data_IF_074212661126
#
_entry.id   IF_074212661126
#
_cell.length_a   1.000
_cell.length_b   1.000
_cell.length_c   1.000
_cell.angle_alpha   90.00
_cell.angle_beta   90.00
_cell.angle_gamma   90.00
#
_symmetry.space_group_name_H-M   'P 1'
#
loop_
_entity.id
_entity.type
_entity.pdbx_description
1 polymer ?
#
# COMPACT_ATOMS: atom_id res chain seq x y z
N UNK A 1 1.73 -8.51 -1.44
CA UNK A 1 2.62 -9.40 -1.69
C UNK A 1 3.76 -10.01 -0.64
N UNK A 2 3.67 -11.21 -0.32
CA UNK A 2 4.06 -11.82 0.85
C UNK A 2 5.54 -12.66 0.03
N UNK A 3 6.63 -12.71 0.91
CA UNK A 3 7.65 -13.68 0.24
C UNK A 3 7.70 -14.83 1.27
N UNK A 4 8.44 -15.98 1.36
CA UNK A 4 8.82 -16.87 2.09
C UNK A 4 9.95 -16.55 2.88
N UNK A 5 9.60 -17.16 4.10
CA UNK A 5 10.51 -16.42 5.00
C UNK A 5 11.98 -16.77 4.77
N UNK A 6 12.29 -17.79 4.39
CA UNK A 6 13.51 -18.21 4.21
C UNK A 6 14.27 -17.58 2.86
N UNK A 7 13.53 -16.85 1.98
CA UNK A 7 13.78 -15.60 1.24
C UNK A 7 13.77 -14.54 1.15
N UNK A 8 13.57 -14.12 2.31
CA UNK A 8 13.33 -12.63 2.37
C UNK A 8 14.37 -11.90 2.61
N UNK A 9 14.79 -10.53 1.76
CA UNK A 9 15.86 -9.85 0.93
C UNK A 9 16.54 -10.38 0.31
N UNK A 10 15.94 -11.49 -0.98
CA UNK A 10 15.96 -12.19 -2.15
C UNK A 10 16.13 -11.10 -3.54
N UNK A 11 15.62 -10.02 -2.83
CA UNK A 11 14.58 -9.08 -4.16
C UNK A 11 13.87 -9.37 -4.79
N UNK A 12 12.94 -10.50 -4.32
CA UNK A 12 11.76 -11.03 -5.14
C UNK A 12 10.83 -9.97 -5.01
N UNK A 13 10.43 -9.40 -3.46
CA UNK A 13 9.33 -8.71 -3.46
C UNK A 13 9.61 -7.29 -4.15
N UNK A 14 10.66 -6.98 -4.33
CA UNK A 14 10.83 -5.46 -5.50
C UNK A 14 10.37 -6.33 -7.09
N UNK A 15 10.81 -7.08 -7.33
CA UNK A 15 10.44 -7.55 -9.05
C UNK A 15 9.19 -7.75 -8.76
N UNK A 16 8.38 -8.12 -8.20
CA UNK A 16 6.99 -8.54 -7.93
C UNK A 16 6.16 -7.39 -8.05
N UNK A 17 6.82 -6.10 -6.76
CA UNK A 17 5.94 -4.69 -6.93
C UNK A 17 6.49 -4.00 -8.49
N UNK A 18 7.41 -4.19 -8.74
CA UNK A 18 8.08 -3.60 -10.28
C UNK A 18 7.07 -4.28 -11.17
N UNK A 19 6.98 -5.45 -10.97
CA UNK A 19 5.91 -6.03 -11.92
C UNK A 19 4.19 -5.01 -11.81
N UNK A 20 4.24 -5.36 -11.31
CA UNK A 20 2.85 -5.13 -10.70
C UNK A 20 2.37 -3.63 -10.82
N UNK A 21 3.70 -2.87 -10.67
CA UNK A 21 3.34 -1.30 -11.01
C UNK A 21 3.47 -0.89 -12.61
N UNK A 22 4.00 -2.03 -13.38
CA UNK A 22 3.91 -1.52 -15.19
C UNK A 22 2.98 -1.61 -15.81
N UNK A 23 2.46 -3.66 -15.20
CA UNK A 23 1.24 -3.90 -15.73
C UNK A 23 -0.27 -2.94 -15.13
N UNK A 24 0.17 -2.40 -14.25
CA UNK A 24 -0.98 -1.34 -13.60
C UNK A 24 -0.86 0.08 -14.19
N UNK A 25 0.69 0.64 -14.90
CA UNK A 25 0.95 1.71 -15.88
C UNK A 25 0.42 0.82 -17.07
N UNK A 26 0.81 0.12 -17.86
CA UNK A 26 0.49 0.03 -18.93
C UNK A 26 -1.48 -0.54 -19.46
N UNK A 27 -1.83 -1.02 -17.97
CA UNK A 27 -3.41 -0.71 -17.79
C UNK A 27 -3.83 0.96 -17.49
N UNK A 28 -3.35 1.78 -17.27
CA UNK A 28 -3.12 2.68 -17.44
C UNK A 28 -4.64 3.12 -15.85
N UNK A 29 -4.33 2.42 -15.13
CA UNK A 29 -5.00 2.71 -14.02
C UNK A 29 -4.73 4.11 -12.99
N UNK A 30 -5.22 4.56 -12.60
CA UNK A 30 -5.41 5.58 -11.42
C UNK A 30 -3.83 5.67 -10.32
N UNK A 31 -3.95 4.20 -9.89
CA UNK A 31 -3.24 4.14 -8.96
C UNK A 31 -3.23 2.81 -8.20
N UNK A 32 -2.34 2.56 -7.05
CA UNK A 32 -2.40 0.99 -6.56
C UNK A 32 -3.22 1.52 -4.85
N UNK A 33 -4.26 0.76 -4.39
CA UNK A 33 -4.31 1.14 -3.20
C UNK A 33 -4.35 -0.38 -2.42
N UNK A 34 -3.52 -0.79 -1.20
CA UNK A 34 -3.45 -1.93 -0.60
C UNK A 34 -3.21 -1.30 1.21
N UNK A 35 -2.97 -2.24 2.04
CA UNK A 35 -3.53 -1.93 3.54
C UNK A 35 -1.63 -2.35 4.02
N UNK A 36 -1.47 -1.74 4.52
CA UNK A 36 -0.04 -2.04 5.27
C UNK A 36 -0.43 -1.90 6.90
N UNK A 37 -0.14 -2.55 7.94
CA UNK A 37 0.14 -2.54 9.43
C UNK A 37 0.68 -1.54 10.24
N UNK A 38 0.03 -1.14 11.16
CA UNK A 38 0.87 0.18 10.95
C UNK A 38 2.29 0.32 12.04
N UNK A 39 2.75 1.31 11.45
CA UNK A 39 4.28 1.07 12.20
C UNK A 39 4.98 2.32 13.41
N UNK A 40 3.51 2.29 13.99
CA UNK A 40 3.82 3.03 15.58
C UNK A 40 3.81 2.46 16.79
N UNK A 41 4.26 2.41 17.64
CA UNK A 41 4.18 1.78 18.56
C UNK A 41 3.02 1.65 19.21
N UNK A 42 2.27 2.97 19.74
CA UNK A 42 0.94 3.45 20.06
C UNK A 42 -0.25 2.46 19.35
N UNK A 43 0.23 2.19 18.18
CA UNK A 43 -1.09 1.27 17.34
C UNK A 43 -0.80 -0.02 17.01
N UNK A 44 0.78 -0.46 17.51
CA UNK A 44 0.97 -1.49 17.32
C UNK A 44 2.12 -2.24 18.29
N UNK A 45 1.68 -2.76 19.51
CA UNK A 45 2.55 -2.78 20.54
C UNK A 45 3.50 -3.38 20.53
N UNK A 46 3.68 -4.70 19.69
CA UNK A 46 4.35 -6.12 19.87
C UNK A 46 5.87 -5.44 18.97
N UNK A 47 7.01 -5.44 19.60
CA UNK A 47 8.38 -4.74 19.03
C UNK A 47 8.91 -5.37 17.44
N UNK A 48 8.18 -6.86 17.72
CA UNK A 48 8.93 -7.76 16.32
C UNK A 48 7.89 -7.43 15.40
N UNK A 49 6.73 -7.02 15.44
CA UNK A 49 5.77 -6.68 14.24
C UNK A 49 6.01 -5.49 14.21
N UNK A 50 5.75 -4.48 14.65
CA UNK A 50 6.59 -3.11 14.79
C UNK A 50 7.71 -3.12 13.88
N UNK A 51 8.98 -3.46 14.04
CA UNK A 51 10.02 -3.32 13.33
C UNK A 51 9.62 -4.28 11.63
N UNK A 52 8.76 -5.54 11.71
CA UNK A 52 8.37 -6.07 10.27
C UNK A 52 7.42 -4.98 9.82
N UNK A 53 6.74 -4.38 10.20
CA UNK A 53 5.64 -3.00 9.73
C UNK A 53 6.29 -2.23 9.09
N UNK A 54 7.35 -1.52 9.67
CA UNK A 54 8.57 -0.37 9.40
C UNK A 54 9.37 -0.63 8.10
N UNK A 55 9.55 -1.74 8.40
CA UNK A 55 10.58 -2.55 6.79
C UNK A 55 9.54 -2.03 5.46
N UNK A 56 8.21 -2.86 5.90
CA UNK A 56 7.15 -2.83 4.89
C UNK A 56 7.50 -1.63 3.89
N UNK A 57 6.35 -0.73 5.41
CA UNK A 57 6.30 0.31 5.10
C UNK A 57 7.38 1.59 4.26
N UNK A 58 9.14 0.99 4.73
CA UNK A 58 9.84 1.41 4.40
C UNK A 58 9.90 1.35 2.73
N UNK A 59 9.64 0.12 2.11
CA UNK A 59 10.13 -1.60 1.12
C UNK A 59 9.36 0.09 0.25
N UNK A 60 7.58 0.20 0.42
CA UNK A 60 6.53 1.12 -0.34
C UNK A 60 6.87 2.58 -0.61
N UNK A 61 7.52 3.21 0.70
CA UNK A 61 7.86 4.62 0.60
C UNK A 61 9.18 4.89 -0.57
N UNK A 62 9.83 3.56 -0.95
CA UNK A 62 11.19 3.73 -1.97
C UNK A 62 10.51 3.89 -3.08
N UNK A 63 8.98 3.48 -3.07
CA UNK A 63 8.28 3.63 -4.61
C UNK A 63 7.35 4.88 -4.99
N UNK A 64 7.36 5.61 -3.81
CA UNK A 64 6.51 7.02 -3.45
C UNK A 64 5.20 6.54 -2.97
N UNK A 65 4.60 5.34 -2.57
CA UNK A 65 3.79 4.88 -2.23
C UNK A 65 3.54 5.18 -0.52
N UNK A 66 2.12 5.89 0.00
CA UNK A 66 2.05 6.02 1.74
C UNK A 66 0.80 6.55 2.13
N UNK A 67 0.85 6.28 3.47
CA UNK A 67 -0.31 5.92 3.76
C UNK A 67 -1.54 7.26 3.52
N UNK A 68 -2.45 6.97 3.64
CA UNK A 68 -3.65 8.11 3.51
C UNK A 68 -3.66 8.46 4.82
N UNK A 69 -3.63 9.73 5.19
CA UNK A 69 -3.79 10.57 6.43
C UNK A 69 -5.34 11.55 6.31
N UNK A 70 -5.33 11.71 7.86
CA UNK A 70 -6.71 12.38 7.92
C UNK A 70 -8.01 11.83 7.31
N UNK A 71 -8.41 10.75 7.99
CA UNK A 71 -9.29 10.15 7.62
C UNK A 71 -9.60 9.04 8.69
N UNK A 72 -11.07 8.56 8.46
CA UNK A 72 -11.53 7.91 9.61
C UNK A 72 -10.95 5.96 9.02
N UNK A 73 -10.59 6.18 8.22
CA UNK A 73 -10.06 4.55 7.64
C UNK A 73 -9.27 3.39 8.91
N UNK A 74 -8.30 4.18 9.48
CA UNK A 74 -8.10 3.07 10.81
C UNK A 74 -8.55 2.93 11.86
N UNK A 75 -10.14 3.79 12.06
CA UNK A 75 -10.91 3.29 13.21
C UNK A 75 -11.57 2.15 12.99
N UNK A 76 -11.76 1.79 14.81
CA UNK A 76 -12.22 0.06 14.89
C UNK A 76 -13.07 0.11 14.50
N UNK A 77 -13.66 -1.38 13.95
CA UNK A 77 -15.18 -1.45 13.93
C UNK A 77 -15.71 -1.78 14.86
N UNK A 78 -14.96 -2.65 16.39
CA UNK A 78 -15.36 -2.77 17.25
C UNK A 78 -14.25 -2.26 18.15
N UNK A 79 -14.53 -2.23 19.85
CA UNK A 79 -13.77 -1.31 20.73
C UNK A 79 -12.81 -2.98 20.78
N UNK A 80 -12.81 -3.82 20.29
CA UNK A 80 -11.80 -4.99 20.80
C UNK A 80 -10.50 -5.12 19.21
N UNK A 81 -10.63 -4.05 18.43
CA UNK A 81 -9.88 -3.68 17.22
C UNK A 81 -8.62 -3.58 17.38
N UNK A 82 -7.75 -4.04 16.98
CA UNK A 82 -6.17 -3.90 17.49
C UNK A 82 -5.64 -4.03 15.90
N UNK A 83 -4.24 -2.64 16.21
CA UNK A 83 -3.48 -3.08 14.86
C UNK A 83 -4.20 -2.22 13.58
N UNK A 84 -5.39 -1.31 13.59
CA UNK A 84 -6.02 -1.44 12.42
C UNK A 84 -4.98 -0.82 11.10
N UNK A 85 -5.32 -1.66 10.20
CA UNK A 85 -4.47 -1.01 8.85
C UNK A 85 -4.11 0.30 8.26
N UNK A 86 -3.23 0.50 8.32
CA UNK A 86 -3.35 2.29 6.62
C UNK A 86 -3.71 1.71 6.00
N UNK A 87 -4.50 2.58 5.09
CA UNK A 87 -4.48 2.85 3.75
C UNK A 87 -3.58 3.44 3.28
N UNK A 88 -2.90 2.26 2.13
CA UNK A 88 -1.64 3.22 0.99
C UNK A 88 -2.41 3.02 -0.25
N UNK A 89 -1.59 4.32 -0.44
CA UNK A 89 -1.81 4.63 -1.90
C UNK A 89 -0.57 4.94 -2.76
N UNK A 90 -0.37 4.27 -3.98
CA UNK A 90 0.89 4.23 -4.83
C UNK A 90 0.10 4.68 -6.08
N UNK A 91 0.65 6.00 -6.70
CA UNK A 91 0.26 6.90 -7.53
C UNK A 91 0.98 6.29 -9.01
N UNK A 92 1.95 5.41 -8.74
CA UNK A 92 2.37 4.94 -9.93
C UNK A 92 3.45 6.32 -10.61
N UNK A 93 3.96 6.79 -9.71
CA UNK A 93 5.32 8.01 -9.84
C UNK A 93 4.01 8.69 -11.17
N UNK A 94 3.11 9.41 -11.26
CA UNK A 94 2.40 9.99 -11.98
C UNK A 94 2.36 11.33 -11.61
N UNK A 95 2.71 11.46 -10.21
CA UNK A 95 2.09 13.23 -9.80
C UNK A 95 0.79 13.33 -9.86
N UNK A 96 0.01 12.37 -9.70
CA UNK A 96 -1.38 12.56 -9.83
C UNK A 96 -1.71 13.07 -8.82
N UNK A 97 -2.76 13.70 -8.43
CA UNK A 97 -2.91 14.22 -6.83
C UNK A 97 -4.39 13.13 -6.76
N UNK A 98 -4.56 12.25 -5.78
CA UNK A 98 -5.67 11.41 -5.09
C UNK A 98 -6.72 12.34 -4.84
N UNK A 99 -7.91 12.57 -5.92
CA UNK A 99 -9.14 12.96 -6.11
C UNK A 99 -9.88 12.33 -4.78
N UNK A 100 -10.62 13.23 -3.67
CA UNK A 100 -11.58 12.81 -2.60
C UNK A 100 -12.75 11.95 -3.62
N UNK A 101 -13.36 12.08 -4.36
CA UNK A 101 -14.82 11.50 -5.02
C UNK A 101 -14.13 10.10 -5.52
N UNK A 102 -12.60 9.94 -6.25
CA UNK A 102 -12.21 8.61 -6.54
C UNK A 102 -11.80 7.74 -5.31
N UNK A 103 -10.80 8.46 -4.34
CA UNK A 103 -11.00 8.14 -3.07
C UNK A 103 -12.04 7.03 -2.14
N UNK A 104 -13.39 8.14 -2.25
CA UNK A 104 -14.46 7.77 -1.52
C UNK A 104 -15.41 6.30 -2.05
N UNK A 105 -14.84 6.43 -3.93
CA UNK A 105 -15.48 5.14 -4.04
C UNK A 105 -14.71 4.01 -4.23
N UNK A 106 -13.71 3.93 -4.04
CA UNK A 106 -12.45 3.03 -3.92
C UNK A 106 -12.90 2.63 -1.85
N UNK A 107 -12.45 3.20 -1.68
CA UNK A 107 -12.79 3.01 0.08
C UNK A 107 -13.89 1.90 0.11
N UNK A 108 -15.06 2.86 -0.12
CA UNK A 108 -16.54 2.08 -0.30
C UNK A 108 -16.06 0.89 -0.69
N UNK A 109 -16.10 0.62 -2.08
CA UNK A 109 -15.66 -0.87 -3.08
C UNK A 109 -14.80 -1.73 -1.95
N UNK A 110 -13.47 -1.54 -1.10
CA UNK A 110 -13.19 -2.31 -0.53
C UNK A 110 -13.77 -2.75 0.85
N UNK A 111 -14.59 -1.76 1.95
CA UNK A 111 -15.30 -2.40 2.75
C UNK A 111 -16.31 -2.82 2.32
N UNK A 112 -17.03 -2.62 1.58
CA UNK A 112 -18.41 -3.61 1.00
C UNK A 112 -18.46 -4.68 0.49
N UNK A 113 -16.81 -5.29 0.06
CA UNK A 113 -16.32 -5.92 -0.52
C UNK A 113 -15.57 -6.94 -0.24
N UNK A 114 -14.53 -6.66 0.28
CA UNK A 114 -13.07 -7.36 1.23
C UNK A 114 -13.99 -7.38 2.59
N UNK A 115 -14.61 -6.99 3.38
CA UNK A 115 -14.99 -6.76 4.47
C UNK A 115 -16.26 -6.56 4.73
N UNK A 116 -17.06 -7.41 3.72
CA UNK A 116 -18.70 -7.16 3.53
C UNK A 116 -19.24 -7.88 4.63
N UNK A 117 -18.78 -9.21 5.29
CA UNK A 117 -19.14 -9.72 6.37
C UNK A 117 -18.41 -8.97 8.14
N UNK A 118 -17.84 -8.38 8.07
CA UNK A 118 -17.49 -7.58 9.17
C UNK A 118 -17.64 -6.06 8.84
N UNK A 119 -17.96 -4.95 8.09
CA UNK A 119 -18.21 -3.94 8.31
C UNK A 119 -19.69 -3.40 8.36
N UNK A 120 -20.42 -3.15 9.02
CA UNK A 120 -21.62 -2.80 9.11
C UNK A 120 -22.13 -1.39 8.01
N UNK A 121 -22.95 -1.25 7.47
CA UNK A 121 -23.62 -0.53 6.46
C UNK A 121 -23.25 0.97 7.14
N UNK A 122 -23.29 1.15 8.36
CA UNK A 122 -23.47 2.60 8.95
C UNK A 122 -21.37 2.82 9.12
N UNK A 123 -20.75 1.79 9.36
CA UNK A 123 -19.36 1.93 9.75
C UNK A 123 -18.87 2.16 8.53
N UNK A 124 -19.44 1.56 7.00
CA UNK A 124 -18.86 1.78 5.88
C UNK A 124 -19.22 3.73 5.42
N UNK A 125 -20.29 4.04 6.11
CA UNK A 125 -20.66 5.21 5.66
C UNK A 125 -20.06 6.42 6.27
N UNK A 126 -19.83 6.23 7.89
CA UNK A 126 -18.61 7.13 8.39
C UNK A 126 -17.49 6.87 7.98
N UNK A 127 -16.84 5.92 8.11
CA UNK A 127 -15.21 6.15 7.22
C UNK A 127 -14.92 6.95 5.98
N UNK A 128 -15.94 6.23 5.02
CA UNK A 128 -16.01 6.54 3.31
C UNK A 128 -16.43 8.32 3.86
N UNK A 129 -17.56 9.15 4.82
CA UNK A 129 -17.45 10.05 4.68
C UNK A 129 -16.52 11.01 5.61
N UNK A 130 -15.35 10.77 6.26
CA UNK A 130 -14.30 10.98 6.81
C UNK A 130 -13.54 12.10 6.14
N UNK A 131 -13.29 11.21 4.53
CA UNK A 131 -12.66 11.76 3.83
C UNK A 131 -12.70 12.79 3.43
N UNK A 132 -11.89 14.03 3.82
CA UNK A 132 -12.86 15.28 3.90
C UNK A 132 -11.67 16.65 2.32
N UNK A 133 -10.50 16.26 2.67
CA UNK A 133 -9.62 16.68 1.97
C UNK A 133 -10.17 16.40 0.83
N UNK A 134 -9.19 17.25 -0.25
CA UNK A 134 -9.09 17.55 -1.76
C UNK A 134 -8.35 18.23 -2.37
N UNK A 135 -7.57 18.17 -2.46
CA UNK A 135 -6.41 16.46 -3.10
C UNK A 135 -6.95 15.69 -1.56
N UNK A 136 -6.84 14.49 -1.55
CA UNK A 136 -6.53 13.89 -0.32
C UNK A 136 -5.09 13.92 0.33
N UNK A 137 -4.88 13.72 1.17
CA UNK A 137 -3.99 13.84 2.25
C UNK A 137 -2.94 12.45 1.74
N UNK A 138 -1.62 12.81 1.91
CA UNK A 138 -0.63 11.27 2.16
C UNK A 138 0.02 11.85 3.08
N UNK A 139 0.51 10.62 4.06
CA UNK A 139 1.72 11.50 5.22
C UNK A 139 2.67 11.50 4.74
N UNK A 140 3.39 12.39 5.02
CA UNK A 140 4.85 12.92 4.68
C UNK A 140 5.83 11.86 4.64
N UNK A 141 7.04 11.86 4.12
CA UNK A 141 8.02 10.92 3.89
C UNK A 141 8.77 10.84 5.17
N UNK A 142 8.48 9.30 5.66
CA UNK A 142 9.08 9.22 7.01
C UNK A 142 10.91 8.39 6.84
N UNK A 143 10.51 7.63 6.27
CA UNK A 143 11.81 6.69 5.63
C UNK A 143 12.68 7.11 4.62
N UNK A 144 12.08 7.46 3.44
CA UNK A 144 13.15 8.32 2.55
C UNK A 144 12.97 9.20 2.28
N UNK A 145 14.01 10.24 1.98
CA UNK A 145 14.27 11.39 1.24
C UNK A 145 13.12 11.67 -0.54
N UNK A 146 12.39 12.23 -0.65
CA UNK A 146 11.36 12.27 -1.45
C UNK A 146 12.40 12.19 -2.84
N UNK A 147 13.72 12.78 -2.96
CA UNK A 147 14.69 12.83 -4.10
C UNK A 147 15.32 11.35 -4.40
N UNK A 148 15.41 9.98 -3.44
CA UNK A 148 15.35 9.11 -3.49
C UNK A 148 14.12 8.00 -4.06
N UNK A 149 13.01 8.77 -4.44
CA UNK A 149 11.77 7.72 -4.80
C UNK A 149 12.36 7.23 -5.95
N UNK A 150 11.84 5.81 -6.29
CA UNK A 150 12.47 5.37 -7.23
C UNK A 150 11.12 5.25 -8.14
N UNK A 151 11.27 6.38 -9.75
CA UNK A 151 10.08 6.36 -10.48
C UNK A 151 10.29 5.06 -10.83
N UNK A 152 8.86 4.72 -11.78
CA UNK A 152 8.72 3.76 -12.49
C UNK A 152 9.57 3.79 -13.72
N UNK A 153 10.55 2.90 -13.55
CA UNK A 153 11.94 2.54 -14.28
C UNK A 153 10.53 2.23 -15.97
N UNK A 154 10.84 2.70 -16.90
CA UNK A 154 10.77 2.82 -18.52
C UNK A 154 11.21 1.45 -18.62
N UNK A 155 10.15 -0.01 -18.47
CA UNK A 155 11.06 -1.15 -19.38
C UNK A 155 12.57 -1.73 -18.46
N UNK A 156 12.46 -2.52 -17.40
CA UNK A 156 13.51 -3.45 -17.73
C UNK A 156 12.79 -4.47 -18.63
N UNK A 157 13.22 -4.70 -19.34
CA UNK A 157 13.34 -5.81 -20.74
C UNK A 157 12.74 -6.99 -20.17
N UNK A 158 11.69 -7.47 -20.75
CA UNK A 158 10.78 -8.78 -20.87
C UNK A 158 12.26 -9.55 -20.42
N UNK A 159 13.33 -9.42 -20.82
CA UNK A 159 14.53 -10.47 -20.67
C UNK A 159 14.76 -10.43 -19.35
N UNK A 160 14.97 -9.17 -18.66
CA UNK A 160 15.89 -9.32 -17.70
C UNK A 160 14.97 -9.71 -16.57
N UNK A 161 13.22 -10.02 -16.69
CA UNK A 161 12.51 -10.33 -15.62
C UNK A 161 12.64 -12.33 -16.09
N UNK A 162 12.52 -12.31 -17.27
CA UNK A 162 13.19 -13.58 -17.90
C UNK A 162 13.95 -14.06 -16.95
N UNK A 163 15.36 -13.88 -17.17
CA UNK A 163 16.72 -14.24 -16.53
C UNK A 163 16.97 -14.39 -14.96
N UNK A 164 16.19 -13.37 -14.25
CA UNK A 164 15.32 -13.16 -12.48
C UNK A 164 14.74 -14.64 -12.71
N UNK A 165 13.46 -15.28 -13.61
CA UNK A 165 12.57 -16.01 -13.17
C UNK A 165 13.91 -17.39 -13.79
N UNK A 166 14.59 -17.95 -14.58
CA UNK A 166 15.09 -18.64 -15.16
C UNK A 166 16.56 -18.95 -14.72
N UNK A 167 17.23 -18.33 -13.95
CA UNK A 167 18.49 -18.63 -13.11
C UNK A 167 18.13 -19.43 -11.66
N UNK A 168 16.86 -19.99 -11.39
CA UNK A 168 16.21 -20.95 -10.75
C UNK A 168 15.87 -21.70 -11.38
N UNK A 169 16.09 -22.76 -11.59
CA UNK A 169 15.35 -23.88 -11.42
C UNK A 169 14.78 -24.93 -10.36
N UNK A 170 13.77 -24.88 -10.04
CA UNK A 170 13.21 -25.36 -8.77
C UNK A 170 13.45 -27.11 -8.95
N UNK A 171 13.85 -27.40 -8.31
CA UNK A 171 13.66 -28.99 -8.47
C UNK A 171 13.15 -28.73 -6.71
#
# INVERSE_FOLDING_TARGET
>A
IATASDRAGGGIGGALYDRIRQESTALKVHGLFFECLPDDAKDCPDPAELKHNRARLRFYERYGARPVVNTGYESPVTPEDTCMPHLVYDDLSTGRPLKKTFARQVVRAILERKYADYCPADYVERVVSSFRDDPVRLREFRYVKPEAVIAVVESRSAEQIALIVNDRHYI
#
